data_IF_284766912714
#
_entry.id   IF_284766912714
#
_cell.length_a   1.000
_cell.length_b   1.000
_cell.length_c   1.000
_cell.angle_alpha   90.00
_cell.angle_beta   90.00
_cell.angle_gamma   90.00
#
_symmetry.space_group_name_H-M   'P 1'
#
loop_
_entity.id
_entity.type
_entity.pdbx_description
1 polymer ?
#
# COMPACT_ATOMS: atom_id res chain seq x y z
N UNK A 1 -25.42 -36.49 50.07
CA UNK A 1 -25.94 -37.32 48.95
C UNK A 1 -24.90 -37.92 48.24
N UNK A 2 -24.69 -39.19 47.80
CA UNK A 2 -23.68 -39.88 47.37
C UNK A 2 -24.15 -40.21 45.84
N UNK A 3 -23.44 -39.48 45.05
CA UNK A 3 -23.70 -41.01 43.61
C UNK A 3 -22.60 -40.92 42.47
N UNK A 4 -21.84 -41.71 42.52
CA UNK A 4 -20.44 -41.63 42.26
C UNK A 4 -20.62 -42.73 41.09
N UNK A 5 -20.06 -42.36 39.88
CA UNK A 5 -19.98 -43.63 39.07
C UNK A 5 -18.33 -42.85 38.07
N UNK A 6 -17.68 -44.51 37.99
CA UNK A 6 -16.44 -44.66 37.52
C UNK A 6 -15.93 -44.54 36.15
N UNK A 7 -14.99 -44.11 35.85
CA UNK A 7 -14.70 -45.06 34.28
C UNK A 7 -13.99 -46.43 34.49
N UNK A 8 -14.08 -46.80 33.13
CA UNK A 8 -13.30 -48.01 33.05
C UNK A 8 -11.87 -48.33 32.70
N UNK A 9 -11.16 -48.87 33.22
CA UNK A 9 -9.41 -49.67 32.61
C UNK A 9 -9.91 -50.88 31.93
N UNK A 10 -8.87 -50.87 30.94
CA UNK A 10 -8.95 -52.03 30.14
C UNK A 10 -7.53 -51.82 29.52
N UNK A 11 -6.56 -52.53 29.96
CA UNK A 11 -5.86 -53.79 29.87
C UNK A 11 -4.79 -53.49 28.40
N UNK A 12 -3.92 -53.59 28.52
CA UNK A 12 -2.50 -53.73 27.36
C UNK A 12 -2.40 -55.77 27.46
N UNK A 13 -2.63 -55.94 25.99
CA UNK A 13 -2.56 -57.19 25.86
C UNK A 13 -1.33 -57.46 24.66
N UNK A 14 -0.02 -58.01 25.17
CA UNK A 14 0.98 -58.39 24.70
C UNK A 14 0.86 -60.06 24.00
N UNK A 15 0.57 -59.72 22.76
CA UNK A 15 0.82 -61.25 21.89
C UNK A 15 1.49 -60.90 20.77
N UNK A 16 2.88 -61.99 20.88
CA UNK A 16 4.26 -62.27 19.93
C UNK A 16 3.28 -63.37 18.87
N UNK A 17 3.00 -62.95 17.78
CA UNK A 17 2.46 -64.23 17.02
C UNK A 17 3.60 -63.98 15.66
N UNK A 18 4.01 -65.24 15.65
CA UNK A 18 5.17 -65.58 14.62
C UNK A 18 4.83 -65.47 13.05
N UNK A 19 6.10 -64.62 12.30
CA UNK A 19 5.75 -64.71 10.65
C UNK A 19 6.09 -65.94 10.33
N UNK A 20 4.81 -66.05 9.42
CA UNK A 20 4.78 -67.36 8.21
C UNK A 20 4.31 -66.48 7.17
N UNK A 21 5.41 -66.88 6.13
CA UNK A 21 5.50 -66.28 4.98
C UNK A 21 4.72 -67.21 4.20
N UNK A 22 3.49 -66.91 3.29
CA UNK A 22 3.67 -67.80 2.19
C UNK A 22 3.51 -67.06 0.32
N UNK A 23 4.71 -68.05 0.21
CA UNK A 23 4.40 -68.22 -1.61
C UNK A 23 4.95 -67.20 -2.46
N UNK A 24 5.72 -66.82 -3.36
CA UNK A 24 5.81 -65.68 -4.86
C UNK A 24 4.96 -66.11 -5.72
N UNK A 25 3.65 -65.70 -5.97
CA UNK A 25 2.18 -65.58 -7.21
C UNK A 25 3.72 -64.89 -8.02
N UNK A 26 3.48 -65.52 -9.19
CA UNK A 26 4.70 -65.61 -10.59
C UNK A 26 3.80 -64.27 -10.86
N UNK A 27 4.22 -63.19 -11.25
CA UNK A 27 3.23 -61.56 -11.93
C UNK A 27 4.40 -61.20 -12.88
N UNK A 28 3.85 -61.57 -14.19
CA UNK A 28 4.13 -61.51 -15.27
C UNK A 28 4.41 -60.13 -15.67
N UNK A 29 5.51 -59.91 -16.16
CA UNK A 29 6.50 -58.38 -16.33
C UNK A 29 5.74 -57.68 -17.54
N UNK A 30 4.45 -57.44 -18.33
CA UNK A 30 4.50 -57.12 -19.35
C UNK A 30 3.15 -56.00 -19.50
N UNK A 31 2.69 -55.46 -18.56
CA UNK A 31 1.59 -53.88 -18.52
C UNK A 31 1.92 -53.11 -17.82
N UNK A 32 3.03 -52.42 -17.89
CA UNK A 32 3.14 -51.23 -16.98
C UNK A 32 4.01 -50.15 -17.84
N UNK A 33 4.14 -50.31 -19.42
CA UNK A 33 5.06 -49.44 -20.25
C UNK A 33 4.58 -48.24 -21.41
N UNK A 34 3.36 -48.00 -21.13
CA UNK A 34 1.91 -47.62 -21.71
C UNK A 34 1.53 -45.96 -21.56
N UNK A 35 1.46 -45.89 -20.12
CA UNK A 35 0.64 -44.86 -19.21
C UNK A 35 1.27 -43.33 -18.97
N UNK A 36 2.94 -43.12 -19.16
CA UNK A 36 3.73 -42.22 -19.03
C UNK A 36 3.62 -41.05 -20.05
N UNK A 37 3.51 -41.66 -21.30
CA UNK A 37 4.31 -41.17 -22.46
C UNK A 37 3.02 -39.37 -22.88
N UNK A 38 1.81 -40.02 -22.70
CA UNK A 38 0.72 -39.00 -23.09
C UNK A 38 0.46 -37.96 -22.18
N UNK A 39 1.01 -37.78 -21.21
CA UNK A 39 1.35 -36.89 -19.94
C UNK A 39 2.40 -35.85 -20.17
N UNK A 40 3.64 -36.30 -20.93
CA UNK A 40 4.51 -35.82 -21.02
C UNK A 40 4.39 -34.58 -22.73
N UNK A 41 3.31 -34.49 -23.41
CA UNK A 41 2.90 -34.01 -24.70
C UNK A 41 2.05 -33.37 -24.60
N UNK A 42 1.00 -33.43 -23.64
CA UNK A 42 0.35 -32.90 -22.81
C UNK A 42 0.94 -31.46 -22.15
N UNK A 43 1.59 -31.93 -21.41
CA UNK A 43 2.46 -30.69 -20.53
C UNK A 43 3.50 -30.26 -21.61
N UNK A 44 4.10 -30.73 -22.27
CA UNK A 44 4.97 -29.44 -23.34
C UNK A 44 3.99 -28.62 -24.22
N UNK A 45 2.71 -29.01 -24.71
CA UNK A 45 2.18 -28.37 -25.55
C UNK A 45 1.44 -27.51 -24.34
N UNK A 46 1.05 -27.26 -23.40
CA UNK A 46 1.02 -26.87 -22.18
C UNK A 46 2.02 -25.41 -21.79
N UNK A 47 2.92 -26.10 -21.75
CA UNK A 47 3.96 -25.28 -21.43
C UNK A 47 4.66 -24.22 -22.71
N UNK A 48 4.39 -24.57 -23.81
CA UNK A 48 4.61 -23.72 -25.22
C UNK A 48 3.30 -22.87 -25.52
N UNK A 49 2.03 -23.30 -25.11
CA UNK A 49 0.92 -22.04 -24.75
C UNK A 49 1.34 -21.19 -24.04
N UNK A 50 1.63 -21.58 -22.89
CA UNK A 50 1.73 -20.55 -21.70
C UNK A 50 3.22 -19.35 -21.89
N UNK A 51 4.04 -20.18 -22.48
CA UNK A 51 5.72 -19.43 -23.13
C UNK A 51 4.90 -18.48 -24.18
N UNK A 52 3.89 -19.20 -25.06
CA UNK A 52 3.70 -18.09 -26.02
C UNK A 52 2.84 -16.87 -25.71
N UNK A 53 1.79 -17.10 -24.55
CA UNK A 53 1.19 -16.41 -24.11
C UNK A 53 1.75 -15.18 -23.36
N UNK A 54 3.02 -15.66 -22.63
CA UNK A 54 4.00 -14.95 -21.94
C UNK A 54 4.49 -14.08 -22.78
N UNK A 55 5.38 -14.41 -23.86
CA UNK A 55 5.46 -13.91 -24.79
C UNK A 55 4.76 -12.96 -25.69
N UNK A 56 3.47 -13.02 -25.50
CA UNK A 56 2.60 -12.04 -26.38
C UNK A 56 2.40 -10.86 -25.16
N UNK A 57 2.13 -11.83 -24.19
CA UNK A 57 2.17 -10.53 -22.96
C UNK A 57 3.20 -9.26 -22.56
N UNK A 58 4.46 -10.23 -22.17
CA UNK A 58 5.85 -9.10 -22.91
C UNK A 58 5.71 -8.59 -23.92
N UNK A 59 5.66 -9.04 -25.56
CA UNK A 59 5.71 -8.11 -26.24
C UNK A 59 4.50 -6.34 -26.51
N UNK A 60 3.52 -7.29 -26.08
CA UNK A 60 2.53 -5.63 -25.67
C UNK A 60 3.05 -5.13 -24.60
N UNK A 61 3.27 -5.45 -23.58
CA UNK A 61 4.02 -4.76 -22.40
C UNK A 61 5.00 -3.92 -23.24
N UNK A 62 6.02 -4.33 -23.57
CA UNK A 62 6.84 -3.94 -24.18
C UNK A 62 7.00 -2.81 -24.86
N UNK A 63 5.89 -3.08 -26.49
CA UNK A 63 5.36 -2.27 -27.25
C UNK A 63 4.31 -0.90 -26.44
N UNK A 64 3.72 -1.01 -25.64
CA UNK A 64 3.09 -0.14 -24.83
C UNK A 64 4.28 0.85 -23.94
N UNK A 65 5.10 0.02 -23.60
CA UNK A 65 6.21 1.00 -23.32
C UNK A 65 7.21 1.76 -24.02
N UNK A 66 7.38 1.19 -24.91
CA UNK A 66 8.12 2.08 -25.93
C UNK A 66 7.42 3.23 -26.74
N UNK A 67 6.04 2.79 -26.70
CA UNK A 67 5.32 4.03 -27.39
C UNK A 67 4.65 4.60 -27.05
N UNK A 68 4.64 4.47 -25.42
CA UNK A 68 3.96 5.40 -24.13
C UNK A 68 4.89 6.48 -24.36
N UNK A 69 4.24 8.06 -24.99
CA UNK A 69 4.81 9.37 -24.51
C UNK A 69 4.75 9.75 -23.07
N UNK A 70 5.79 10.54 -23.34
CA UNK A 70 6.06 10.96 -21.72
C UNK A 70 5.10 12.22 -21.60
N UNK A 71 4.33 12.37 -20.58
CA UNK A 71 3.12 13.39 -20.21
C UNK A 71 4.03 14.15 -19.11
N UNK A 72 3.65 15.41 -19.42
CA UNK A 72 4.00 16.15 -18.31
C UNK A 72 2.63 17.12 -17.79
N UNK A 73 2.56 17.47 -16.56
CA UNK A 73 1.35 18.09 -16.07
C UNK A 73 0.38 19.26 -16.91
N UNK A 74 1.41 20.14 -17.25
CA UNK A 74 0.96 21.05 -18.76
C UNK A 74 0.38 20.71 -19.38
N UNK A 75 0.46 19.45 -19.92
CA UNK A 75 -0.34 19.03 -20.79
C UNK A 75 -1.17 17.55 -20.57
N UNK A 76 -1.41 17.91 -19.05
CA UNK A 76 -3.03 17.19 -18.50
C UNK A 76 -4.19 18.90 -18.94
N UNK A 77 -4.45 18.30 -20.02
CA UNK A 77 -5.81 19.76 -20.29
C UNK A 77 -6.19 19.05 -18.96
N UNK A 78 -7.73 19.72 -19.10
CA UNK A 78 -9.05 20.05 -18.19
C UNK A 78 -9.38 18.78 -17.52
N UNK A 79 -9.04 18.14 -16.43
CA UNK A 79 -9.54 17.08 -16.08
C UNK A 79 -11.26 17.01 -15.87
N UNK A 80 -12.44 16.13 -16.32
CA UNK A 80 -13.82 16.41 -16.26
C UNK A 80 -14.19 15.49 -14.22
N UNK A 81 -12.99 14.88 -13.35
CA UNK A 81 -13.32 14.88 -12.48
C UNK A 81 -11.54 14.77 -11.98
N UNK A 82 -11.29 15.32 -10.31
CA UNK A 82 -10.12 15.39 -9.82
C UNK A 82 -10.52 15.08 -8.39
N UNK A 83 -9.46 14.00 -7.89
CA UNK A 83 -9.47 13.71 -6.42
C UNK A 83 -9.92 14.72 -5.87
N UNK A 84 -10.39 14.92 -4.78
CA UNK A 84 -10.20 15.58 -3.90
C UNK A 84 -8.68 14.84 -2.69
N UNK A 85 -8.73 13.55 -1.95
CA UNK A 85 -7.49 13.02 -1.54
C UNK A 85 -6.82 11.85 -2.43
N UNK A 86 -5.49 12.36 -2.72
CA UNK A 86 -4.56 11.42 -3.58
C UNK A 86 -4.24 10.30 -2.56
N UNK A 87 -4.08 9.02 -2.63
CA UNK A 87 -2.79 8.15 -1.74
C UNK A 87 -1.92 7.80 -2.48
N UNK A 88 -0.87 7.61 -2.10
CA UNK A 88 0.85 7.13 -3.00
C UNK A 88 1.24 5.75 -2.16
N UNK A 89 1.49 4.84 -2.53
CA UNK A 89 2.12 3.43 -1.71
C UNK A 89 3.43 3.65 -2.32
N UNK A 90 4.62 3.82 -1.94
CA UNK A 90 5.97 3.14 -2.22
C UNK A 90 6.12 1.96 -2.21
N UNK A 91 5.19 0.97 -2.68
CA UNK A 91 5.91 -0.01 -2.67
C UNK A 91 7.57 -0.89 -2.63
N UNK A 92 7.80 -1.22 -1.63
CA UNK A 92 9.19 -1.99 -1.32
C UNK A 92 9.64 -3.27 -1.57
N UNK A 93 10.53 -3.93 -2.49
CA UNK A 93 10.48 -5.29 -2.26
C UNK A 93 10.95 -5.94 -1.19
N UNK A 94 11.77 -5.31 -0.46
CA UNK A 94 12.97 -5.47 0.68
C UNK A 94 12.72 -4.86 1.81
N UNK A 95 12.33 -5.02 3.13
CA UNK A 95 12.51 -4.12 4.31
C UNK A 95 14.33 -3.63 4.23
N UNK A 96 14.95 -4.16 3.45
CA UNK A 96 16.62 -3.47 3.64
C UNK A 96 16.32 -2.03 3.07
N UNK A 97 16.67 -0.67 3.91
CA UNK A 97 17.00 0.18 3.95
C UNK A 97 18.42 0.62 3.42
N UNK A 98 18.56 0.99 1.52
CA UNK A 98 19.67 1.00 1.11
C UNK A 98 19.01 2.85 1.10
N UNK A 99 20.48 3.83 1.26
CA UNK A 99 20.26 4.83 1.02
C UNK A 99 19.59 5.55 -0.34
N UNK A 100 19.43 4.88 -1.46
CA UNK A 100 18.98 5.23 -2.93
C UNK A 100 17.04 4.83 -2.68
N UNK A 101 17.14 4.02 -1.61
CA UNK A 101 15.49 3.77 -1.54
C UNK A 101 14.93 5.33 -0.87
N UNK A 102 15.83 5.40 -0.13
CA UNK A 102 15.32 6.81 1.28
C UNK A 102 15.07 7.70 0.64
N UNK A 103 16.23 7.84 -0.70
CA UNK A 103 16.52 9.21 -1.27
C UNK A 103 14.97 8.99 -2.32
N UNK A 104 14.96 8.39 -3.10
CA UNK A 104 13.85 7.70 -4.20
C UNK A 104 12.25 8.03 -3.37
N UNK A 105 12.32 7.77 -2.26
CA UNK A 105 11.05 8.25 -1.23
C UNK A 105 10.63 9.37 -1.09
N UNK A 106 11.76 9.80 -0.70
CA UNK A 106 11.41 11.30 -0.07
C UNK A 106 11.28 12.38 -1.41
N UNK A 107 12.06 12.10 -2.66
CA UNK A 107 11.95 12.58 -3.97
C UNK A 107 10.45 12.40 -4.15
N UNK A 108 10.04 11.41 -3.97
CA UNK A 108 8.84 10.88 -4.94
C UNK A 108 7.55 11.81 -3.65
N UNK A 109 7.68 11.65 -2.42
CA UNK A 109 6.75 12.70 -1.51
C UNK A 109 6.79 13.86 -1.80
N UNK A 110 8.12 14.70 -1.99
CA UNK A 110 8.42 16.13 -2.45
C UNK A 110 7.53 16.38 -3.86
N UNK A 111 8.07 15.94 -4.56
CA UNK A 111 6.91 15.84 -6.11
C UNK A 111 5.78 14.81 -6.40
N UNK A 112 5.15 14.20 -5.54
CA UNK A 112 3.90 14.59 -5.90
C UNK A 112 2.92 15.53 -4.67
N UNK A 113 3.85 16.40 -3.88
CA UNK A 113 3.42 17.53 -2.96
C UNK A 113 3.55 18.13 -4.48
N UNK A 114 4.36 18.64 -5.28
CA UNK A 114 4.38 19.71 -5.74
C UNK A 114 3.43 20.25 -7.16
N UNK A 115 3.69 18.54 -7.39
CA UNK A 115 1.99 18.23 -8.60
C UNK A 115 0.50 18.38 -8.03
N UNK A 116 0.48 17.87 -6.78
CA UNK A 116 -0.38 18.52 -6.29
C UNK A 116 -1.18 20.02 -6.34
N UNK A 117 0.14 20.50 -5.29
CA UNK A 117 -0.23 22.07 -5.68
C UNK A 117 -0.59 22.47 -6.59
N UNK A 118 0.43 21.87 -8.06
CA UNK A 118 0.11 22.41 -9.31
C UNK A 118 -1.36 22.17 -9.56
N UNK A 119 -2.10 21.36 -9.54
CA UNK A 119 -3.32 20.34 -10.08
C UNK A 119 -4.75 21.04 -8.87
N UNK A 120 -4.99 22.00 -7.72
CA UNK A 120 -4.82 22.08 -6.83
C UNK A 120 -5.71 20.48 -6.49
N UNK A 121 -4.68 19.35 -5.72
CA UNK A 121 -5.52 18.63 -5.08
C UNK A 121 -5.27 18.50 -3.69
N UNK A 122 -6.15 18.97 -2.50
CA UNK A 122 -6.13 19.31 -1.51
C UNK A 122 -5.37 18.36 -0.15
N UNK A 123 -5.62 16.94 -0.53
CA UNK A 123 -5.26 16.49 0.35
C UNK A 123 -4.21 15.08 -0.46
N UNK A 124 -3.08 14.76 0.33
CA UNK A 124 -1.98 13.82 -0.06
C UNK A 124 -1.82 12.85 1.18
N UNK A 125 -1.99 11.59 0.84
CA UNK A 125 -1.17 10.27 1.77
C UNK A 125 -0.05 9.55 1.03
N UNK A 126 0.85 10.08 1.25
CA UNK A 126 1.98 9.36 1.16
C UNK A 126 2.44 7.66 1.96
N UNK A 127 2.66 6.54 1.62
CA UNK A 127 2.11 5.45 2.54
C UNK A 127 3.32 4.28 1.97
N UNK A 128 4.84 3.91 3.52
CA UNK A 128 5.39 3.37 3.25
C UNK A 128 5.18 2.69 4.49
N UNK A 129 6.02 1.05 3.93
CA UNK A 129 5.24 -0.36 4.99
C UNK A 129 6.62 0.22 5.93
N UNK A 130 7.37 0.33 6.08
CA UNK A 130 8.40 0.54 7.16
C UNK A 130 8.80 1.45 7.72
N UNK A 131 7.70 2.78 7.87
CA UNK A 131 7.97 4.08 8.36
C UNK A 131 8.42 4.96 8.06
N UNK A 132 9.87 4.72 6.86
CA UNK A 132 10.99 5.57 6.43
C UNK A 132 10.75 6.87 6.42
N UNK A 133 9.89 7.65 5.71
CA UNK A 133 9.16 8.29 5.60
C UNK A 133 8.96 9.31 6.79
N UNK A 134 8.58 8.60 7.97
CA UNK A 134 8.10 8.97 8.69
C UNK A 134 9.90 9.82 9.89
N UNK A 135 10.52 8.59 9.43
CA UNK A 135 12.16 8.66 9.95
C UNK A 135 12.56 10.00 9.59
N UNK A 136 12.23 10.43 7.93
CA UNK A 136 13.22 11.72 7.13
C UNK A 136 11.95 12.33 7.18
N UNK A 137 11.07 12.79 8.02
CA UNK A 137 9.62 13.64 8.07
C UNK A 137 10.13 14.92 8.11
N UNK A 138 11.59 15.41 8.84
CA UNK A 138 11.99 16.41 9.14
C UNK A 138 12.84 17.10 8.28
N UNK A 139 13.71 16.20 6.83
CA UNK A 139 13.93 16.37 5.94
C UNK A 139 12.92 16.68 4.66
N UNK A 140 12.04 16.03 4.70
CA UNK A 140 10.55 16.60 3.73
C UNK A 140 10.34 17.49 4.12
N UNK A 141 9.62 18.14 5.37
CA UNK A 141 9.03 19.44 5.98
C UNK A 141 9.87 20.56 5.58
N UNK A 142 11.70 20.48 5.91
CA UNK A 142 12.43 21.87 5.56
C UNK A 142 12.52 21.63 3.81
N UNK A 143 12.17 20.73 2.93
CA UNK A 143 12.30 20.29 0.92
C UNK A 143 10.71 21.33 1.06
N UNK A 144 9.86 20.98 1.62
CA UNK A 144 8.69 21.80 1.51
C UNK A 144 7.96 23.16 1.65
N UNK A 145 9.00 23.42 2.92
CA UNK A 145 8.29 24.81 3.64
C UNK A 145 7.67 24.59 4.24
N UNK A 146 7.50 22.90 5.01
CA UNK A 146 5.82 22.86 5.53
C UNK A 146 6.08 22.86 6.88
N UNK A 147 4.69 22.83 7.59
CA UNK A 147 4.42 23.15 8.98
C UNK A 147 3.74 21.91 9.25
N UNK A 148 4.59 21.11 10.34
CA UNK A 148 4.19 19.93 10.84
C UNK A 148 2.57 20.43 11.82
N UNK A 149 1.74 19.88 11.46
CA UNK A 149 0.18 19.71 12.25
C UNK A 149 0.43 18.97 13.38
N UNK A 150 0.33 19.44 14.74
CA UNK A 150 0.12 18.49 15.83
C UNK A 150 -1.02 17.93 15.66
N UNK A 151 -1.72 16.82 14.72
CA UNK A 151 -2.74 16.41 15.25
C UNK A 151 -2.30 15.78 16.63
N UNK A 152 -3.52 15.83 17.32
CA UNK A 152 -3.79 14.89 18.96
C UNK A 152 -4.18 14.01 18.24
N UNK A 153 -2.84 12.73 17.72
CA UNK A 153 -2.56 11.12 18.22
C UNK A 153 -1.95 11.29 19.15
N UNK A 154 -2.34 11.67 20.91
CA UNK A 154 -1.73 11.21 21.67
C UNK A 154 -2.25 9.95 22.15
N UNK A 155 -1.49 8.61 21.84
CA UNK A 155 -1.12 7.76 22.39
C UNK A 155 -0.52 7.93 23.47
N UNK A 156 -1.19 8.36 24.38
CA UNK A 156 -1.20 8.40 25.65
C UNK A 156 -0.98 6.69 26.21
N UNK A 157 0.11 6.40 26.34
CA UNK A 157 -0.03 5.01 26.82
C UNK A 157 -0.22 4.97 28.07
N UNK A 158 -2.05 4.82 28.29
CA UNK A 158 -2.38 4.08 29.32
C UNK A 158 -2.01 2.58 29.68
N UNK A 159 -1.87 2.73 31.33
CA UNK A 159 -1.47 1.48 31.52
C UNK A 159 -2.40 0.39 31.20
N UNK A 160 -1.76 -0.85 30.51
CA UNK A 160 -2.64 -2.11 30.44
C UNK A 160 -3.64 -2.33 31.43
N UNK A 161 -5.26 -2.70 31.84
CA UNK A 161 -5.76 -3.36 32.80
C UNK A 161 -4.79 -4.48 33.19
N UNK A 162 -5.27 -4.78 34.48
CA UNK A 162 -4.54 -6.29 35.18
C UNK A 162 -4.81 -7.64 34.36
N UNK A 163 -3.96 -8.40 34.10
CA UNK A 163 -4.08 -9.32 33.10
C UNK A 163 -4.67 -10.18 33.60
N UNK A 164 -5.49 -10.40 34.97
CA UNK A 164 -6.28 -11.27 34.98
C UNK A 164 -7.67 -11.51 34.96
N UNK A 165 -8.39 -11.21 33.55
CA UNK A 165 -9.34 -11.35 32.71
C UNK A 165 -9.71 -11.92 30.88
N UNK A 166 -8.11 -12.74 30.82
CA UNK A 166 -8.66 -12.94 29.80
C UNK A 166 -9.23 -14.71 29.84
N UNK A 167 -10.09 -15.41 29.32
CA UNK A 167 -10.28 -16.52 29.60
C UNK A 167 -9.22 -17.28 28.60
N UNK A 168 -9.04 -18.09 29.26
CA UNK A 168 -7.43 -19.47 28.85
C UNK A 168 -7.89 -19.84 27.48
N UNK A 169 -7.44 -19.12 26.96
CA UNK A 169 -6.98 -20.11 25.60
C UNK A 169 -6.31 -20.90 25.78
N UNK A 170 -6.91 -22.29 25.06
CA UNK A 170 -6.20 -23.51 25.11
C UNK A 170 -4.94 -23.51 24.51
N UNK A 171 -3.94 -24.19 24.94
CA UNK A 171 -2.39 -24.22 24.94
C UNK A 171 -1.86 -24.09 23.52
N UNK A 172 -1.03 -23.83 22.65
CA UNK A 172 -1.02 -23.93 21.46
C UNK A 172 -0.13 -25.12 21.02
N UNK A 173 -1.35 -26.10 19.82
CA UNK A 173 -0.61 -27.56 20.18
C UNK A 173 0.64 -27.96 19.17
N UNK A 174 1.47 -27.79 19.79
CA UNK A 174 2.33 -28.56 19.19
C UNK A 174 3.10 -28.83 17.47
N UNK A 175 2.17 -28.91 17.29
CA UNK A 175 1.92 -29.43 15.84
C UNK A 175 2.08 -27.93 14.52
N UNK A 176 2.38 -27.01 15.15
CA UNK A 176 2.09 -25.08 14.55
C UNK A 176 3.53 -24.81 14.00
N UNK A 177 4.44 -25.58 13.78
CA UNK A 177 5.42 -24.90 12.65
C UNK A 177 5.41 -23.95 11.67
N UNK A 178 4.13 -23.58 11.46
CA UNK A 178 3.95 -22.30 10.96
C UNK A 178 3.72 -21.69 12.11
N UNK A 179 4.73 -19.91 11.23
CA UNK A 179 4.92 -18.94 11.86
C UNK A 179 3.81 -18.03 11.76
N UNK A 180 2.65 -18.79 13.08
CA UNK A 180 1.61 -17.72 12.90
C UNK A 180 2.03 -16.78 14.17
N UNK A 181 2.67 -15.52 13.33
CA UNK A 181 2.60 -14.36 13.46
C UNK A 181 1.49 -13.81 14.65
N UNK A 182 1.44 -13.86 16.10
CA UNK A 182 0.25 -12.90 16.49
C UNK A 182 -0.12 -11.88 16.07
N UNK A 183 -1.32 -11.33 15.02
CA UNK A 183 -1.55 -10.60 14.54
C UNK A 183 -2.51 -9.42 14.90
N UNK A 184 -1.55 -9.43 16.32
CA UNK A 184 -2.27 -7.97 17.14
C UNK A 184 -1.09 -7.33 16.98
N UNK A 185 -0.85 -6.47 16.29
CA UNK A 185 0.35 -5.43 16.72
C UNK A 185 0.04 -4.46 17.53
N UNK A 186 1.30 -4.47 18.73
CA UNK A 186 1.48 -3.47 19.89
C UNK A 186 1.81 -2.18 18.89
N UNK A 187 1.01 -0.99 19.18
CA UNK A 187 1.61 0.32 18.17
C UNK A 187 2.86 0.70 19.14
N UNK A 188 4.03 0.64 18.71
CA UNK A 188 5.26 1.22 19.37
C UNK A 188 5.44 2.13 19.15
N UNK A 189 5.04 3.16 17.60
CA UNK A 189 5.75 4.02 17.33
C UNK A 189 4.55 4.94 16.55
N UNK A 190 4.48 6.20 16.43
CA UNK A 190 4.09 7.36 15.52
C UNK A 190 3.85 6.90 14.44
N UNK A 191 2.77 7.04 13.90
CA UNK A 191 2.11 6.22 12.81
C UNK A 191 1.85 6.70 11.11
N UNK A 192 1.47 8.07 11.77
CA UNK A 192 1.11 9.41 11.01
C UNK A 192 1.94 10.72 11.73
N UNK A 193 2.26 11.35 10.50
CA UNK A 193 2.55 12.59 10.13
C UNK A 193 1.72 13.47 9.22
N UNK A 194 0.83 14.49 9.89
CA UNK A 194 0.60 15.38 9.08
C UNK A 194 1.02 17.04 8.74
N UNK A 195 1.37 16.98 7.31
CA UNK A 195 2.19 18.41 6.82
C UNK A 195 1.62 19.17 6.48
N UNK A 196 1.48 20.71 6.43
CA UNK A 196 0.53 21.34 5.83
C UNK A 196 1.63 22.11 5.01
N UNK A 197 1.62 22.24 3.68
CA UNK A 197 2.17 22.47 2.56
C UNK A 197 1.62 24.14 1.89
N UNK A 198 2.14 25.15 1.87
CA UNK A 198 1.80 26.12 1.39
C UNK A 198 1.80 26.13 0.15
N UNK A 199 1.22 26.78 -0.59
CA UNK A 199 2.06 27.22 -2.35
C UNK A 199 2.71 27.60 -2.41
N UNK A 200 4.36 27.07 -3.30
CA UNK A 200 5.13 28.33 -3.93
C UNK A 200 4.45 29.24 -4.37
N UNK A 201 4.61 30.62 -4.27
CA UNK A 201 4.15 31.67 -4.62
C UNK A 201 5.24 31.40 -6.18
N UNK A 202 4.49 31.25 -7.47
CA UNK A 202 5.57 30.58 -8.32
C UNK A 202 6.22 32.27 -8.89
N UNK A 203 7.04 32.76 -8.06
CA UNK A 203 8.61 33.92 -8.19
C UNK A 203 8.59 32.47 -10.09
N UNK A 204 8.13 33.72 -10.84
CA UNK A 204 8.86 33.49 -12.53
C UNK A 204 10.08 34.01 -11.69
N UNK A 205 10.77 32.76 -12.25
CA UNK A 205 12.85 33.71 -12.31
C UNK A 205 12.18 34.34 -13.64
N UNK A 206 12.37 35.56 -13.70
CA UNK A 206 12.65 36.45 -14.88
C UNK A 206 13.92 35.93 -15.00
N UNK A 207 14.00 34.97 -15.96
CA UNK A 207 15.53 35.03 -16.39
C UNK A 207 15.71 35.97 -17.34
N UNK A 208 17.00 36.52 -16.40
CA UNK A 208 17.74 37.48 -17.15
C UNK A 208 18.18 37.42 -18.49
N UNK A 209 17.60 37.52 -19.24
CA UNK A 209 17.81 38.05 -20.80
C UNK A 209 18.91 39.46 -20.72
N UNK A 210 20.05 38.71 -20.90
CA UNK A 210 20.96 40.16 -21.24
C UNK A 210 20.55 40.95 -22.41
N UNK A 211 19.99 40.75 -23.25
CA UNK A 211 19.62 41.23 -25.04
C UNK A 211 18.32 42.44 -24.61
N UNK A 212 17.84 42.15 -23.74
CA UNK A 212 16.50 43.25 -23.47
C UNK A 212 17.21 44.77 -23.26
N UNK A 213 16.80 45.81 -24.43
CA UNK A 213 17.15 47.43 -24.06
C UNK A 213 16.70 47.87 -22.26
N UNK A 214 17.84 48.53 -21.78
CA UNK A 214 16.85 48.71 -20.35
C UNK A 214 15.69 49.96 -20.81
N UNK A 215 15.05 50.81 -21.63
CA UNK A 215 14.33 52.05 -21.81
C UNK A 215 12.46 51.21 -21.49
N UNK A 216 12.38 49.94 -21.37
CA UNK A 216 11.20 49.46 -21.24
C UNK A 216 10.77 49.00 -19.94
N UNK A 217 11.31 49.41 -18.67
CA UNK A 217 11.52 48.66 -17.57
C UNK A 217 10.03 49.44 -16.67
N UNK A 218 9.57 49.86 -17.26
CA UNK A 218 8.33 50.92 -16.64
C UNK A 218 6.81 50.29 -16.95
N UNK A 219 6.79 49.00 -16.81
CA UNK A 219 5.38 48.42 -16.37
C UNK A 219 4.64 48.82 -15.15
N UNK A 220 3.64 49.12 -14.98
CA UNK A 220 2.77 49.72 -13.80
C UNK A 220 2.62 47.92 -13.01
N UNK A 221 3.43 47.84 -12.11
CA UNK A 221 3.09 47.27 -11.10
C UNK A 221 1.44 48.01 -10.90
N UNK A 222 0.75 47.25 -11.25
CA UNK A 222 -0.61 47.49 -10.53
C UNK A 222 -0.76 46.26 -9.89
N UNK A 223 -1.59 46.71 -8.85
CA UNK A 223 -2.04 46.06 -7.41
C UNK A 223 -2.76 45.13 -7.42
N UNK A 224 -2.25 43.95 -7.37
CA UNK A 224 -2.96 42.78 -7.91
C UNK A 224 -4.60 42.71 -6.43
N UNK A 225 -5.48 42.49 -7.10
CA UNK A 225 -6.82 42.75 -6.26
C UNK A 225 -6.68 41.50 -4.93
N UNK A 226 -7.41 41.79 -4.02
CA UNK A 226 -7.49 40.66 -2.95
C UNK A 226 -7.29 39.55 -3.23
N UNK A 227 -6.28 38.76 -3.58
CA UNK A 227 -6.69 37.08 -4.66
C UNK A 227 -6.41 36.45 -2.94
N UNK A 228 -7.84 35.36 -3.25
CA UNK A 228 -8.34 33.98 -2.50
C UNK A 228 -7.08 33.72 -1.60
N UNK A 229 -6.86 33.05 -0.40
CA UNK A 229 -6.18 32.93 0.50
C UNK A 229 -5.34 31.49 -0.82
N UNK A 230 -3.94 31.47 0.14
CA UNK A 230 -2.90 31.19 -0.56
C UNK A 230 -3.54 28.85 -0.35
N UNK A 231 -3.52 28.27 -1.73
CA UNK A 231 -3.77 26.90 -1.70
C UNK A 231 -3.08 26.39 -0.87
N UNK A 232 -3.49 26.01 -0.14
CA UNK A 232 -2.48 24.30 0.85
C UNK A 232 -2.80 23.69 0.52
N UNK A 233 -1.64 22.46 0.28
CA UNK A 233 -1.97 20.83 0.45
C UNK A 233 -1.66 20.29 1.69
N UNK A 234 -2.70 19.60 2.56
CA UNK A 234 -2.22 18.78 3.43
C UNK A 234 -1.55 17.46 2.77
N UNK A 235 -0.07 17.21 3.66
CA UNK A 235 0.09 15.85 3.53
C UNK A 235 0.49 15.46 4.30
N UNK A 236 -0.27 13.28 4.28
CA UNK A 236 0.05 12.25 5.18
C UNK A 236 0.94 11.66 5.13
N UNK A 237 1.58 11.45 6.32
CA UNK A 237 2.99 10.64 5.83
C UNK A 237 2.43 9.49 6.27
N UNK A 238 2.68 8.45 6.37
CA UNK A 238 1.85 6.98 6.88
C UNK A 238 2.56 5.88 6.76
N UNK A 239 2.72 4.98 7.59
CA UNK A 239 3.40 3.77 7.97
C UNK A 239 2.00 2.60 8.27
N UNK A 240 2.68 1.54 8.13
CA UNK A 240 2.05 0.23 8.26
C UNK A 240 1.12 0.02 9.65
N UNK A 241 1.64 0.97 10.75
CA UNK A 241 0.93 1.51 12.61
C UNK A 241 -0.27 2.18 11.85
N UNK A 242 -0.39 2.74 10.94
CA UNK A 242 -1.44 3.12 10.34
C UNK A 242 -2.77 2.62 9.80
N UNK A 243 -2.10 1.20 9.32
CA UNK A 243 -3.15 0.24 9.25
C UNK A 243 -4.33 -0.14 10.24
N UNK A 244 -4.26 -1.75 10.05
CA UNK A 244 -4.71 -2.70 11.05
C UNK A 244 -5.05 -2.49 12.37
N UNK A 245 -3.78 -1.71 13.01
CA UNK A 245 -3.33 -1.51 14.37
C UNK A 245 -4.00 -0.46 14.97
N UNK A 246 -4.56 0.45 14.04
CA UNK A 246 -5.29 1.91 14.50
C UNK A 246 -6.96 1.05 14.30
N UNK A 247 -7.22 0.85 12.96
CA UNK A 247 -9.25 0.27 13.28
C UNK A 247 -8.99 -0.80 14.28
N UNK A 248 -7.81 -1.57 14.67
CA UNK A 248 -8.23 -2.42 16.24
C UNK A 248 -8.47 -1.41 17.76
N UNK A 249 -7.34 -0.79 17.43
CA UNK A 249 -7.58 1.26 18.39
C UNK A 249 -8.91 1.31 18.20
N UNK A 250 -9.42 1.72 17.85
CA UNK A 250 -10.75 2.16 16.75
C UNK A 250 -12.13 1.78 17.59
N UNK A 251 -11.77 0.31 17.08
CA UNK A 251 -12.82 -0.87 17.31
C UNK A 251 -12.46 -1.52 19.13
N UNK A 252 -11.80 -1.01 20.05
CA UNK A 252 -11.74 -1.14 21.38
C UNK A 252 -12.27 0.25 22.15
N UNK A 253 -12.12 0.89 20.72
CA UNK A 253 -12.65 2.37 21.51
C UNK A 253 -14.05 2.34 21.70
N UNK A 254 -14.95 1.69 20.64
CA UNK A 254 -15.87 1.74 20.26
C UNK A 254 -16.41 0.76 21.40
N UNK A 255 -16.34 -0.23 21.45
CA UNK A 255 -16.73 -1.19 22.54
C UNK A 255 -16.57 -0.85 24.16
N UNK A 256 -15.33 -0.12 24.67
CA UNK A 256 -15.28 0.88 25.59
C UNK A 256 -16.83 1.73 25.72
N UNK A 257 -16.81 2.98 24.88
CA UNK A 257 -17.93 3.56 24.85
C UNK A 257 -19.84 2.77 25.13
N UNK A 258 -19.51 1.58 24.55
CA UNK A 258 -20.56 0.77 24.16
C UNK A 258 -21.11 -0.18 25.40
N UNK A 259 -20.08 -0.85 26.66
CA UNK A 259 -20.07 -1.32 27.31
C UNK A 259 -21.46 -1.61 28.00
N UNK A 260 -22.07 -0.04 27.85
CA UNK A 260 -23.15 -0.20 28.57
C UNK A 260 -24.98 0.07 27.59
N UNK A 261 -24.48 -0.43 26.55
CA UNK A 261 -25.08 0.24 25.51
C UNK A 261 -25.68 -1.05 24.33
N UNK A 262 -26.61 -2.09 24.29
CA UNK A 262 -26.43 -2.98 23.48
C UNK A 262 -26.91 -2.61 21.42
N UNK A 263 -27.12 -1.03 21.24
CA UNK A 263 -27.13 -0.88 20.22
C UNK A 263 -26.32 -1.40 19.06
N UNK A 264 -26.97 -1.02 17.99
CA UNK A 264 -25.97 -2.01 16.54
C UNK A 264 -25.51 -0.61 16.28
N UNK A 265 -23.89 -0.77 16.27
CA UNK A 265 -23.13 0.45 15.36
C UNK A 265 -23.66 0.65 13.95
N UNK A 266 -23.85 1.95 13.58
CA UNK A 266 -24.39 2.52 12.36
C UNK A 266 -22.69 2.85 11.75
N UNK A 267 -22.55 2.93 10.61
CA UNK A 267 -21.81 3.06 10.03
C UNK A 267 -20.85 4.26 10.28
N UNK A 268 -21.70 5.40 10.31
CA UNK A 268 -21.47 6.52 9.76
C UNK A 268 -20.73 7.19 11.40
N UNK A 269 -21.15 6.56 12.31
CA UNK A 269 -20.22 6.16 13.71
C UNK A 269 -18.77 5.73 14.04
N UNK A 270 -19.20 4.58 13.23
CA UNK A 270 -17.57 3.86 12.68
C UNK A 270 -17.03 5.22 12.25
N UNK A 271 -17.23 5.79 11.18
CA UNK A 271 -16.67 6.62 10.37
C UNK A 271 -16.19 7.69 11.09
N UNK A 272 -17.22 8.38 11.90
CA UNK A 272 -16.41 9.79 12.90
C UNK A 272 -15.23 9.20 13.85
N UNK A 273 -15.38 8.06 14.61
CA UNK A 273 -13.86 7.61 14.89
C UNK A 273 -13.32 7.21 15.01
N UNK A 274 -13.07 6.78 13.45
CA UNK A 274 -11.75 6.44 12.47
C UNK A 274 -11.34 7.67 12.38
N UNK A 275 -11.83 8.20 11.59
CA UNK A 275 -11.12 9.84 10.87
C UNK A 275 -11.12 10.59 12.10
N UNK A 276 -11.87 10.80 13.18
CA UNK A 276 -11.78 11.70 14.25
C UNK A 276 -10.48 11.17 15.08
N UNK A 277 -9.69 9.84 14.82
CA UNK A 277 -8.65 9.19 15.36
C UNK A 277 -7.50 9.23 14.67
N UNK A 278 -7.72 9.26 13.72
CA UNK A 278 -6.11 9.07 12.48
C UNK A 278 -6.37 10.97 11.67
N UNK A 279 -7.24 11.45 11.63
CA UNK A 279 -7.13 12.43 10.86
C UNK A 279 -7.23 12.20 9.32
N UNK A 280 -7.35 11.17 8.94
CA UNK A 280 -7.40 11.05 7.43
C UNK A 280 -8.77 11.11 6.81
N UNK A 281 -8.74 12.04 5.54
CA UNK A 281 -9.93 11.79 5.06
C UNK A 281 -9.94 10.28 3.95
N UNK A 282 -10.80 10.17 3.59
CA UNK A 282 -11.29 8.87 2.39
C UNK A 282 -10.30 8.96 1.13
N UNK A 283 -9.59 8.16 0.51
CA UNK A 283 -9.12 8.33 -0.71
C UNK A 283 -10.07 8.05 -1.92
N UNK A 284 -9.92 8.85 -3.04
CA UNK A 284 -10.09 8.66 -4.04
C UNK A 284 -9.57 8.16 -5.20
N UNK A 285 -8.56 8.23 -4.89
CA UNK A 285 -7.24 7.75 -6.06
C UNK A 285 -6.15 7.62 -5.38
N UNK A 286 -5.84 5.92 -5.20
CA UNK A 286 -4.72 5.56 -4.89
C UNK A 286 -3.43 4.74 -5.90
N UNK A 287 -1.85 5.65 -6.07
CA UNK A 287 -1.07 5.37 -6.88
C UNK A 287 -0.41 4.13 -6.06
N UNK A 288 -0.26 3.17 -6.72
CA UNK A 288 0.92 2.04 -6.31
C UNK A 288 1.72 2.07 -7.13
N UNK A 289 2.94 2.40 -6.79
CA UNK A 289 4.33 2.64 -7.04
C UNK A 289 5.78 1.76 -6.45
N UNK A 290 5.42 0.74 -7.89
CA UNK A 290 7.32 0.03 -6.84
C UNK A 290 8.39 0.42 -6.97
N UNK A 291 8.86 0.72 -5.90
CA UNK A 291 10.33 1.42 -6.43
C UNK A 291 11.56 0.26 -6.98
N UNK A 292 11.36 -0.88 -6.79
CA UNK A 292 11.90 -1.39 -7.94
C UNK A 292 11.32 -2.11 -8.67
N UNK A 293 12.56 -2.62 -9.95
CA UNK A 293 11.32 -2.76 -11.67
C UNK A 293 11.18 -4.19 -11.84
N UNK A 294 10.52 -4.67 -11.06
CA UNK A 294 10.01 -6.31 -11.39
C UNK A 294 8.62 -6.22 -11.88
N UNK A 295 8.13 -6.39 -13.21
CA UNK A 295 7.34 -6.65 -13.29
C UNK A 295 6.07 -7.90 -12.63
N UNK A 296 6.82 -8.92 -12.06
CA UNK A 296 6.14 -10.19 -11.95
C UNK A 296 5.27 -10.57 -10.53
N UNK A 297 5.59 -9.34 -9.46
CA UNK A 297 4.77 -9.09 -8.10
C UNK A 297 3.68 -8.91 -8.36
N UNK A 298 2.49 -9.55 -7.77
CA UNK A 298 1.36 -9.57 -7.22
C UNK A 298 1.17 -8.05 -6.70
N UNK A 299 0.13 -7.08 -7.33
CA UNK A 299 -0.21 -5.86 -6.32
C UNK A 299 -0.93 -6.04 -5.46
N UNK A 300 0.46 -5.34 -4.32
CA UNK A 300 -0.09 -5.56 -2.81
C UNK A 300 -0.69 -4.06 -2.24
N UNK A 301 -1.11 -3.87 -1.50
CA UNK A 301 -1.67 -2.58 -0.69
C UNK A 301 -0.81 -2.54 0.58
N UNK A 302 0.35 -3.67 1.13
CA UNK A 302 1.18 -3.36 2.05
C UNK A 302 0.71 -3.60 3.23
N UNK A 303 -1.14 -3.31 3.70
CA UNK A 303 -1.31 -3.02 4.95
C UNK A 303 -1.72 -1.57 5.32
N UNK A 304 -1.80 -0.62 4.02
CA UNK A 304 -2.46 0.61 3.89
C UNK A 304 -3.79 0.73 4.81
N UNK A 305 -4.14 2.22 5.35
CA UNK A 305 -5.33 1.47 6.40
C UNK A 305 -6.90 1.30 5.01
N UNK A 306 -7.40 0.23 5.77
CA UNK A 306 -8.40 -0.29 4.54
C UNK A 306 -9.77 0.19 4.86
N UNK A 307 -9.89 0.76 5.81
CA UNK A 307 -11.14 1.64 6.16
C UNK A 307 -11.02 3.55 4.83
N UNK A 308 -10.10 3.92 4.66
CA UNK A 308 -9.88 4.74 3.91
C UNK A 308 -9.71 4.74 2.38
N UNK A 309 -9.50 3.51 2.07
CA UNK A 309 -9.71 3.03 0.65
C UNK A 309 -10.87 2.12 0.15
N UNK A 310 -11.98 2.41 0.73
CA UNK A 310 -13.44 1.66 0.45
C UNK A 310 -13.77 1.55 -0.82
N UNK A 311 -13.86 3.02 -1.11
CA UNK A 311 -13.90 3.13 -2.94
C UNK A 311 -12.94 4.28 -3.51
N UNK A 312 -12.02 3.73 -3.30
CA UNK A 312 -10.76 4.50 -3.62
C UNK A 312 -10.39 3.70 -5.19
N UNK A 313 -10.60 4.18 -6.15
CA UNK A 313 -10.12 3.85 -7.50
C UNK A 313 -8.14 3.29 -7.40
N UNK A 314 -7.61 2.22 -8.47
CA UNK A 314 -6.09 2.20 -7.60
C UNK A 314 -5.66 2.19 -9.32
N UNK A 315 -4.90 2.32 -9.25
CA UNK A 315 -3.58 2.87 -10.07
C UNK A 315 -2.38 2.31 -10.21
N UNK A 316 -2.02 1.26 -11.13
CA UNK A 316 -0.62 0.60 -10.69
C UNK A 316 0.54 0.79 -11.93
N UNK A 317 1.20 1.81 -10.98
CA UNK A 317 2.39 1.89 -11.58
C UNK A 317 3.62 1.05 -12.26
N UNK A 318 2.97 0.01 -13.19
CA UNK A 318 3.66 -1.10 -13.98
C UNK A 318 5.21 -0.36 -14.01
N UNK A 319 6.14 -1.80 -14.13
CA UNK A 319 7.94 -1.06 -14.16
C UNK A 319 7.47 -1.49 -15.71
N UNK A 320 8.83 -0.44 -15.99
CA UNK A 320 9.00 -0.38 -17.67
C UNK A 320 9.85 -1.76 -17.75
N UNK A 321 9.22 -2.72 -18.95
CA UNK A 321 10.33 -4.16 -19.23
C UNK A 321 11.36 -3.81 -19.73
N UNK A 322 11.58 -2.71 -20.82
CA UNK A 322 12.68 -2.36 -21.02
C UNK A 322 13.76 -1.30 -21.12
N UNK A 323 13.33 -0.93 -19.36
CA UNK A 323 14.91 0.13 -19.03
C UNK A 323 15.67 -0.92 -18.64
N UNK A 324 16.51 -1.65 -19.40
CA UNK A 324 17.37 -2.40 -19.81
C UNK A 324 18.57 -2.22 -18.21
N UNK A 325 18.82 -1.06 -18.02
CA UNK A 325 19.85 -0.73 -16.94
C UNK A 325 18.85 -0.39 -16.15
N UNK A 326 17.59 -0.31 -15.73
CA UNK A 326 17.18 -0.49 -14.29
C UNK A 326 16.54 -2.49 -14.14
N UNK A 327 16.52 -3.36 -15.55
CA UNK A 327 16.14 -4.57 -15.42
C UNK A 327 17.58 -5.59 -14.89
N UNK A 328 18.79 -5.00 -15.30
CA UNK A 328 20.23 -5.88 -14.93
C UNK A 328 20.29 -4.99 -13.06
N UNK A 329 20.50 -3.83 -12.98
CA UNK A 329 20.87 -3.07 -11.72
C UNK A 329 19.88 -2.95 -10.54
N UNK A 330 18.22 -3.56 -10.95
CA UNK A 330 17.91 -3.44 -9.99
C UNK A 330 17.77 -1.92 -9.22
N UNK A 331 17.69 -1.25 -10.55
CA UNK A 331 17.93 0.17 -9.34
C UNK A 331 16.37 0.68 -9.34
N UNK A 332 16.69 2.05 -8.17
CA UNK A 332 15.36 2.44 -7.55
C UNK A 332 14.88 3.55 -8.12
N UNK A 333 13.74 3.70 -8.52
CA UNK A 333 12.83 4.43 -8.99
C UNK A 333 12.13 5.54 -8.39
N UNK A 334 11.78 6.97 -8.08
CA UNK A 334 11.36 7.33 -7.53
C UNK A 334 9.99 7.63 -8.72
N UNK A 335 8.72 8.01 -7.72
CA UNK A 335 7.61 8.62 -9.07
C UNK A 335 7.46 9.20 -9.89
N UNK A 336 7.35 8.74 -11.44
CA UNK A 336 7.13 10.04 -12.43
C UNK A 336 6.61 10.96 -12.74
N UNK A 337 6.57 12.32 -13.31
CA UNK A 337 5.67 12.83 -13.51
C UNK A 337 4.39 12.20 -14.50
N UNK A 338 5.05 11.75 -15.40
CA UNK A 338 4.18 11.07 -16.58
C UNK A 338 3.07 9.65 -15.61
N UNK A 339 3.87 8.87 -14.94
CA UNK A 339 3.40 8.23 -14.01
C UNK A 339 1.69 8.47 -13.79
N UNK A 340 1.94 9.79 -12.66
CA UNK A 340 1.04 10.50 -11.86
C UNK A 340 0.27 10.88 -13.01
N UNK A 341 0.40 11.26 -13.92
CA UNK A 341 -0.07 12.42 -15.29
C UNK A 341 -1.20 11.20 -16.04
N UNK A 342 -0.75 9.93 -15.77
CA UNK A 342 -1.79 8.95 -16.24
C UNK A 342 -2.74 8.37 -15.13
N UNK A 343 -2.15 8.33 -14.23
CA UNK A 343 -3.06 7.84 -12.90
C UNK A 343 -4.48 8.64 -13.04
N UNK A 344 -3.84 10.49 -13.29
CA UNK A 344 -5.27 11.33 -13.23
C UNK A 344 -5.67 11.14 -14.19
N UNK A 345 -5.58 10.99 -15.53
CA UNK A 345 -6.02 10.87 -16.25
C UNK A 345 -6.95 9.85 -16.74
N UNK A 346 -6.92 8.59 -16.21
CA UNK A 346 -7.20 7.35 -15.98
C UNK A 346 -8.66 7.73 -14.94
N UNK A 347 -7.81 7.83 -13.73
CA UNK A 347 -9.11 8.65 -13.08
C UNK A 347 -10.01 9.68 -13.28
N UNK A 348 -10.29 10.52 -14.77
CA UNK A 348 -10.84 11.42 -15.04
C UNK A 348 -11.81 10.76 -15.64
N UNK A 349 -11.25 9.71 -17.16
CA UNK A 349 -12.19 8.77 -17.34
C UNK A 349 -12.66 7.84 -16.91
N UNK A 350 -12.76 7.56 -15.70
CA UNK A 350 -13.14 6.42 -14.84
C UNK A 350 -14.76 6.55 -14.78
N UNK A 351 -15.59 5.55 -14.47
CA UNK A 351 -16.81 5.24 -14.33
C UNK A 351 -17.44 5.00 -12.94
N UNK A 352 -17.32 6.13 -12.47
CA UNK A 352 -17.93 5.30 -10.34
C UNK A 352 -19.33 4.66 -10.35
N UNK A 353 -19.24 3.30 -10.12
CA UNK A 353 -20.22 2.21 -10.04
C UNK A 353 -20.57 2.20 -8.30
N UNK A 354 -21.12 3.44 -7.42
CA UNK A 354 -21.04 3.28 -6.42
C UNK A 354 -22.06 2.00 -5.93
N UNK A 355 -22.43 0.96 -6.25
CA UNK A 355 -23.14 -0.35 -5.92
C UNK A 355 -24.38 0.13 -6.22
N UNK A 356 -25.02 0.64 -7.77
CA UNK A 356 -25.68 0.77 -8.33
C UNK A 356 -25.60 -0.48 -9.36
#
# INVERSE_FOLDING_TARGET
>A
MVVNQQAPTLRRCSGTETWQDPHPLNTSPSVFASRTTMSWAASTVLFLVHALYRAYCFVRHAWRSLVRRKVRIEAIGPLSKKPQHLGVILAQRTDFQSPEHVEAMTESACRVVDWCRQLQIPHVSVYDRTGTLLSVSRDIVDELDAERIETQTSTTLHPLPPRDKRPLTPPPSEHSQATSRSWSPEPAGRSIVTLRCPSRDHVRDDVDDPNLLPSLRKRHHLPSSPSSPPFTVTLHLLSRDAGKPQLAEAAQRLARLRSHSSDTADIKTIDAIVFGMTGLPEVDLMIVHPLSGTSNWPIELHGFPPWQIRLAEIYYDAPRPFDFVAWWKGSVRSLSEDAFCMALRMYGGAEFRVGK
#
